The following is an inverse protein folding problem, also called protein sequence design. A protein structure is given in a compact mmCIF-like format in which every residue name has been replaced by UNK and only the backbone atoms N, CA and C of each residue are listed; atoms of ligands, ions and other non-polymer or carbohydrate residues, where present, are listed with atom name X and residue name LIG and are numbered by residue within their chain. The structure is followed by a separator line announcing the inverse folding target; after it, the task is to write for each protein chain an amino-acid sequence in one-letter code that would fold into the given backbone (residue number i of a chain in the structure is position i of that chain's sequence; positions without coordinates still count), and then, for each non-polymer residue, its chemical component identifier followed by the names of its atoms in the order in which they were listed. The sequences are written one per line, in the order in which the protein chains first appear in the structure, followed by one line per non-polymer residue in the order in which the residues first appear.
data_IF_701641316307
#
_entry.id   IF_701641316307
#
_cell.length_a   1.000
_cell.length_b   1.000
_cell.length_c   1.000
_cell.angle_alpha   90.00
_cell.angle_beta   90.00
_cell.angle_gamma   90.00
#
_symmetry.space_group_name_H-M   'P 1'
#
loop_
_entity.id
_entity.type
_entity.pdbx_description
1 polymer ?
#
# COMPACT_ATOMS: atom_id res chain seq x y z
N UNK A 1 -5.08 -14.26 -13.32
CA UNK A 1 -3.81 -13.50 -12.84
C UNK A 1 -3.76 -12.88 -11.21
N UNK A 2 -2.46 -13.65 -10.90
CA UNK A 2 -2.14 -12.93 -9.34
C UNK A 2 -1.55 -11.96 -8.90
N UNK A 3 -1.72 -11.53 -7.73
CA UNK A 3 -1.08 -10.43 -7.20
C UNK A 3 0.66 -10.23 -7.50
N UNK A 4 1.33 -11.32 -7.37
CA UNK A 4 2.28 -11.41 -7.76
C UNK A 4 3.55 -10.85 -9.42
N UNK A 5 2.15 -10.87 -10.26
CA UNK A 5 2.40 -10.60 -11.46
C UNK A 5 2.61 -9.04 -11.48
N UNK A 6 1.77 -8.15 -10.61
CA UNK A 6 1.51 -6.56 -11.12
C UNK A 6 1.89 -6.31 -9.25
N UNK A 7 2.38 -6.97 -8.16
CA UNK A 7 2.93 -5.79 -7.03
C UNK A 7 4.25 -5.11 -7.72
N UNK A 8 4.33 -4.03 -6.69
CA UNK A 8 5.66 -3.07 -6.52
C UNK A 8 6.54 -3.65 -5.45
N UNK A 9 7.50 -3.02 -5.85
CA UNK A 9 8.57 -2.95 -4.22
C UNK A 9 7.79 -2.50 -3.51
N UNK A 10 7.92 -2.22 -2.09
CA UNK A 10 7.28 -1.29 -1.20
C UNK A 10 8.20 -0.36 -1.09
N UNK A 11 7.69 0.95 -0.69
CA UNK A 11 8.93 2.13 -0.19
C UNK A 11 8.76 1.86 1.32
N UNK A 12 9.72 1.39 2.22
CA UNK A 12 10.06 1.13 3.65
C UNK A 12 10.82 2.39 4.37
N UNK A 13 10.07 3.01 5.45
CA UNK A 13 11.06 3.30 6.63
C UNK A 13 10.60 2.40 7.40
N UNK A 14 12.01 2.03 8.60
CA UNK A 14 11.97 1.80 9.67
C UNK A 14 12.29 2.65 10.80
N UNK A 15 12.44 3.37 10.47
CA UNK A 15 12.34 4.85 12.01
C UNK A 15 10.93 5.85 11.78
N UNK A 16 10.65 6.32 13.17
CA UNK A 16 9.60 7.32 13.14
C UNK A 16 9.84 8.64 13.00
N UNK A 17 9.59 8.97 11.87
CA UNK A 17 10.48 9.99 11.45
C UNK A 17 8.76 10.91 11.24
N UNK A 18 9.32 12.18 11.01
CA UNK A 18 8.11 13.87 11.26
C UNK A 18 7.58 13.89 10.00
N UNK A 19 6.32 14.13 9.64
CA UNK A 19 5.35 14.39 8.62
C UNK A 19 6.07 15.27 8.18
N UNK A 20 6.65 15.93 7.76
CA UNK A 20 7.57 16.95 7.32
C UNK A 20 8.65 15.83 6.33
N UNK A 21 9.23 15.11 6.88
CA UNK A 21 10.27 14.31 5.95
C UNK A 21 9.63 13.19 5.76
N UNK A 22 8.46 12.60 5.73
CA UNK A 22 7.59 11.73 5.03
C UNK A 22 6.95 12.70 3.92
N UNK A 23 6.25 13.88 3.89
CA UNK A 23 6.00 14.34 2.95
C UNK A 23 7.19 14.86 1.80
N UNK A 24 8.32 15.32 2.06
CA UNK A 24 9.27 15.02 0.95
C UNK A 24 9.80 14.32 0.68
N UNK A 25 10.03 13.02 1.23
CA UNK A 25 10.17 11.55 0.59
C UNK A 25 9.39 11.04 0.04
N UNK A 26 8.12 11.51 0.03
CA UNK A 26 6.69 10.69 -0.80
C UNK A 26 6.68 11.77 -2.43
N UNK A 27 7.37 13.04 -2.35
CA UNK A 27 7.39 13.86 -3.01
C UNK A 27 7.99 13.58 -3.81
N UNK A 28 9.49 13.91 -3.69
CA UNK A 28 10.92 13.64 -4.04
C UNK A 28 10.48 12.28 -4.96
N UNK A 29 9.94 11.36 -4.17
CA UNK A 29 9.94 9.88 -5.62
C UNK A 29 8.74 9.59 -5.45
N UNK A 30 7.52 10.78 -6.03
CA UNK A 30 6.46 10.19 -6.48
C UNK A 30 5.30 9.13 -5.92
N UNK A 31 5.50 9.08 -4.60
CA UNK A 31 4.95 8.04 -3.92
C UNK A 31 3.26 8.21 -3.08
N UNK A 32 2.76 7.43 -3.29
CA UNK A 32 1.69 7.52 -2.78
C UNK A 32 1.42 6.96 -1.41
N UNK A 33 2.51 6.30 -0.73
CA UNK A 33 2.41 5.53 0.27
C UNK A 33 3.51 5.33 0.50
N UNK A 34 3.50 5.12 1.93
CA UNK A 34 5.49 4.50 2.82
C UNK A 34 4.77 3.57 3.36
N UNK A 35 5.39 2.84 3.80
CA UNK A 35 5.33 1.03 4.75
C UNK A 35 6.32 1.67 6.39
N UNK A 36 5.79 2.06 7.34
CA UNK A 36 6.39 1.65 8.30
C UNK A 36 6.49 -0.04 9.20
N UNK A 37 7.97 -0.63 8.62
CA UNK A 37 8.57 -1.67 8.73
C UNK A 37 9.42 -1.89 10.24
N UNK A 38 8.93 -3.05 10.85
CA UNK A 38 10.08 -3.17 11.67
C UNK A 38 10.36 -4.95 11.80
N UNK A 39 11.47 -4.99 11.44
CA UNK A 39 11.70 -6.60 11.97
C UNK A 39 10.81 -7.33 10.65
N UNK A 40 10.89 -6.47 9.23
CA UNK A 40 10.47 -7.35 8.04
C UNK A 40 8.70 -7.58 7.90
N UNK A 41 8.20 -6.97 9.52
CA UNK A 41 6.81 -7.08 9.07
C UNK A 41 6.25 -5.46 8.95
N UNK A 42 5.21 -4.93 8.29
CA UNK A 42 4.56 -3.77 8.16
C UNK A 42 3.94 -3.84 9.17
N UNK A 43 4.22 -2.53 10.27
CA UNK A 43 3.50 -2.24 11.41
C UNK A 43 2.70 -1.19 11.07
N UNK A 44 2.56 -0.24 9.58
CA UNK A 44 1.78 0.75 10.04
C UNK A 44 1.57 1.07 8.20
N UNK A 45 0.84 1.87 7.80
CA UNK A 45 0.82 2.50 6.44
C UNK A 45 0.42 3.69 6.39
N UNK A 46 1.09 4.58 5.83
CA UNK A 46 0.68 6.05 5.71
C UNK A 46 0.65 6.54 4.58
N UNK A 47 -0.48 7.03 4.00
CA UNK A 47 -0.45 7.63 2.56
C UNK A 47 -0.86 9.33 2.42
N UNK A 48 -1.31 9.23 1.09
CA UNK A 48 -0.97 10.49 1.21
C UNK A 48 -1.99 11.54 1.36
N UNK A 49 -3.23 10.61 1.56
CA UNK A 49 -4.40 11.49 2.69
C UNK A 49 -4.01 11.91 3.85
N UNK A 50 -3.32 10.67 4.92
CA UNK A 50 -3.22 11.39 6.09
C UNK A 50 -2.53 12.55 6.15
N UNK A 51 -1.73 12.45 4.88
CA UNK A 51 -0.53 13.88 5.26
C UNK A 51 -1.21 15.40 4.88
N UNK A 52 -2.39 14.81 4.46
CA UNK A 52 -3.34 16.21 4.22
C UNK A 52 -4.00 16.40 4.93
N UNK A 53 -4.67 15.25 5.76
CA UNK A 53 -5.58 15.36 7.04
C UNK A 53 -4.64 15.91 7.85
N UNK A 54 -3.44 16.07 8.04
CA UNK A 54 -2.80 16.55 9.25
C UNK A 54 -2.02 17.48 9.05
N UNK A 55 -2.48 18.29 7.68
CA UNK A 55 -1.56 19.46 7.57
C UNK A 55 -1.39 20.39 7.96
N UNK A 56 -0.10 20.84 8.49
CA UNK A 56 -0.02 21.83 9.48
C UNK A 56 0.44 21.33 11.21
N UNK A 57 0.57 20.29 11.06
CA UNK A 57 0.41 19.63 12.55
C UNK A 57 1.64 19.00 12.94
N UNK A 58 2.88 19.36 13.74
CA UNK A 58 3.89 18.45 14.08
C UNK A 58 3.90 17.48 14.90
N UNK A 59 4.00 16.63 13.70
CA UNK A 59 3.50 14.95 14.39
C UNK A 59 4.46 14.01 13.58
N UNK A 60 4.73 12.69 13.79
CA UNK A 60 5.19 12.10 13.89
C UNK A 60 4.28 10.98 13.36
N UNK A 61 4.93 9.94 11.92
CA UNK A 61 4.39 9.16 10.89
C UNK A 61 3.41 7.84 12.44
N UNK A 62 4.31 7.30 13.14
CA UNK A 62 3.70 6.48 14.36
C UNK A 62 2.60 7.08 14.76
N UNK A 63 2.02 8.40 14.63
CA UNK A 63 1.05 9.17 15.56
C UNK A 63 -0.32 9.06 14.73
N UNK A 64 -0.23 8.89 13.10
CA UNK A 64 -1.38 8.87 12.27
C UNK A 64 -1.11 7.96 11.40
N UNK A 65 -0.23 7.01 11.35
CA UNK A 65 -0.47 6.10 9.95
C UNK A 65 -1.52 4.94 10.63
N UNK A 66 -1.60 4.22 9.58
CA UNK A 66 -3.18 3.28 10.07
C UNK A 66 -2.26 1.84 10.33
N UNK A 67 -2.66 1.33 11.69
CA UNK A 67 -2.26 0.26 12.14
C UNK A 67 -2.92 -0.89 11.90
N UNK A 68 -3.76 -0.38 11.32
CA UNK A 68 -4.78 -1.94 10.87
C UNK A 68 -4.50 -2.22 9.84
N UNK A 69 -3.56 -3.12 9.43
CA UNK A 69 -3.40 -3.60 8.01
C UNK A 69 -3.73 -4.43 7.11
N UNK A 70 -4.52 -4.35 6.38
CA UNK A 70 -4.80 -5.45 5.83
C UNK A 70 -4.26 -6.19 4.36
N UNK A 71 -3.30 -6.98 4.70
CA UNK A 71 -2.66 -7.92 3.80
C UNK A 71 -3.39 -8.66 2.89
N UNK A 72 -2.21 -8.98 1.73
CA UNK A 72 -2.58 -10.56 0.95
C UNK A 72 -1.07 -11.05 0.49
N UNK A 73 -1.43 -12.45 0.03
CA UNK A 73 -0.29 -12.99 -0.03
C UNK A 73 0.01 -12.89 -2.12
N UNK A 74 1.36 -12.90 -2.55
CA UNK A 74 1.41 -13.12 -3.92
C UNK A 74 0.48 -13.68 -5.00
N UNK A 75 -0.04 -15.40 -3.92
CA UNK A 75 -1.03 -16.08 -4.77
C UNK A 75 -2.07 -15.43 -5.21
N UNK A 76 -2.21 -14.63 -4.16
CA UNK A 76 -3.91 -14.13 -4.09
C UNK A 76 -4.23 -13.48 -5.84
N UNK A 77 -5.45 -13.83 -6.58
CA UNK A 77 -5.93 -13.38 -7.60
C UNK A 77 -6.54 -11.79 -7.08
N UNK A 78 -6.00 -11.12 -8.38
CA UNK A 78 -6.21 -10.06 -8.88
C UNK A 78 -8.16 -9.17 -8.09
N UNK A 79 -8.89 -10.24 -8.44
CA UNK A 79 -9.87 -10.61 -8.18
C UNK A 79 -10.24 -10.28 -6.74
N UNK A 80 -10.01 -11.42 -6.31
CA UNK A 80 -9.80 -11.04 -4.38
C UNK A 80 -9.63 -9.98 -4.04
N UNK A 81 -8.05 -9.27 -4.44
CA UNK A 81 -7.73 -8.16 -4.02
C UNK A 81 -8.17 -6.88 -4.24
N UNK A 82 -9.31 -6.54 -5.51
CA UNK A 82 -10.03 -5.74 -6.11
C UNK A 82 -11.42 -5.58 -4.62
N UNK A 83 -11.90 -7.43 -4.68
CA UNK A 83 -13.25 -7.11 -3.46
C UNK A 83 -12.61 -6.56 -2.26
N UNK A 84 -11.32 -7.02 -1.92
CA UNK A 84 -10.83 -6.40 -0.74
C UNK A 84 -10.62 -4.61 -0.40
N UNK A 85 -10.36 -4.49 -1.34
CA UNK A 85 -9.95 -3.35 -1.94
C UNK A 85 -11.57 -2.22 -1.98
N UNK A 86 -12.17 -2.73 -2.21
CA UNK A 86 -13.98 -2.14 -2.16
C UNK A 86 -14.22 -2.09 -0.89
N UNK A 87 -14.35 -3.60 -0.26
CA UNK A 87 -14.73 -3.79 1.07
C UNK A 87 -14.57 -3.01 2.02
N UNK A 88 -13.22 -2.76 2.00
CA UNK A 88 -12.71 -2.05 3.30
C UNK A 88 -12.41 -0.27 2.87
N UNK A 89 -12.60 -0.15 1.24
CA UNK A 89 -12.35 1.54 1.03
C UNK A 89 -10.80 1.43 0.94
N UNK A 90 -9.80 1.07 0.51
CA UNK A 90 -8.80 1.16 0.35
C UNK A 90 -8.01 1.05 -0.94
N UNK A 91 -7.21 1.73 -1.46
CA UNK A 91 -6.66 1.33 -2.85
C UNK A 91 -5.30 0.74 -2.94
N UNK A 92 -4.71 0.43 -1.53
CA UNK A 92 -3.57 0.16 -1.38
C UNK A 92 -3.64 -1.41 -0.47
N UNK A 93 -2.68 -2.18 -1.06
CA UNK A 93 -2.79 -3.29 0.02
C UNK A 93 -1.14 -3.95 -0.08
N UNK A 94 -0.67 -4.02 1.30
CA UNK A 94 1.04 -5.11 1.51
C UNK A 94 0.60 -6.46 1.06
N UNK A 95 1.55 -6.63 0.73
CA UNK A 95 1.67 -8.19 0.03
C UNK A 95 3.14 -8.84 1.27
N UNK A 96 2.40 -9.55 1.64
CA UNK A 96 3.32 -10.27 2.65
C UNK A 96 3.58 -11.98 2.28
N UNK A 97 4.47 -12.47 2.49
CA UNK A 97 5.02 -14.24 2.41
C UNK A 97 4.51 -14.90 3.71
N UNK A 98 4.91 -16.20 3.24
CA UNK A 98 4.10 -16.86 4.28
C UNK A 98 4.48 -16.62 5.82
N UNK A 99 5.64 -16.52 6.16
CA UNK A 99 5.83 -15.62 7.64
C UNK A 99 5.83 -14.24 8.03
N UNK A 100 4.86 -14.23 6.99
CA UNK A 100 4.49 -12.35 7.28
C UNK A 100 4.96 -11.29 7.05
N UNK A 101 6.32 -11.62 6.14
CA UNK A 101 7.37 -10.65 5.97
C UNK A 101 6.67 -9.55 4.69
N UNK A 102 7.27 -8.65 4.48
CA UNK A 102 6.57 -7.25 3.38
C UNK A 102 7.13 -7.76 2.48
N UNK A 103 6.86 -8.24 1.20
CA UNK A 103 7.83 -8.53 -0.05
C UNK A 103 7.24 -7.73 -1.36
N UNK A 104 5.95 -7.06 -0.95
CA UNK A 104 5.44 -6.14 -2.22
C UNK A 104 4.19 -5.26 -1.51
N UNK A 105 4.08 -4.26 -2.70
CA UNK A 105 2.21 -3.65 -2.50
C UNK A 105 2.17 -3.59 -3.50
N UNK A 106 0.36 -4.04 -3.86
CA UNK A 106 -0.28 -3.82 -5.10
C UNK A 106 -1.72 -2.33 -4.82
N UNK A 107 -1.06 -1.90 -5.79
CA UNK A 107 -2.20 -0.37 -5.29
C UNK A 107 -3.16 -0.10 -6.63
N UNK A 108 -4.30 0.03 -6.46
CA UNK A 108 -5.73 -0.19 -7.62
C UNK A 108 -5.05 0.70 -8.69
N UNK A 109 -4.20 1.67 -9.00
CA UNK A 109 -3.16 2.42 -10.17
C UNK A 109 -2.69 0.97 -10.55
N UNK A 110 -1.73 0.17 -10.13
CA UNK A 110 -1.50 -0.82 -11.06
C UNK A 110 -2.43 -1.48 -11.91
N UNK A 111 -3.11 -1.75 -10.91
CA UNK A 111 -4.50 -2.80 -11.78
C UNK A 111 -4.49 -2.19 -12.42
N UNK A 112 -5.41 -0.82 -12.60
CA UNK A 112 -5.47 -0.25 -13.73
C UNK A 112 -4.70 0.21 -15.17
N UNK A 113 -3.40 0.52 -14.72
CA UNK A 113 -2.16 0.41 -15.54
C UNK A 113 -2.09 -0.93 -16.53
N UNK A 114 -2.23 -1.63 -16.23
CA UNK A 114 -2.18 -3.40 -16.82
C UNK A 114 -3.57 -3.92 -17.06
N UNK A 115 -4.90 -2.57 -16.76
CA UNK A 115 -6.57 -3.24 -17.31
C UNK A 115 -6.29 -4.31 -18.78
N UNK A 116 -5.36 -3.80 -19.79
CA UNK A 116 -5.46 -5.08 -20.80
C UNK A 116 -4.64 -6.28 -21.11
N UNK A 117 -4.13 -6.54 -19.65
CA UNK A 117 -3.76 -7.88 -19.31
C UNK A 117 -4.91 -9.04 -18.84
N UNK A 118 -6.19 -8.51 -18.77
CA UNK A 118 -7.12 -8.92 -18.23
C UNK A 118 -8.67 -9.64 -18.99
N UNK A 119 -9.10 -10.33 -19.16
CA UNK A 119 -10.25 -10.78 -19.83
C UNK A 119 -11.59 -9.64 -19.30
N UNK A 120 -11.90 -9.44 -20.46
CA UNK A 120 -13.33 -8.05 -20.56
C UNK A 120 -14.04 -8.66 -19.12
N UNK A 121 -14.78 -10.15 -19.44
CA UNK A 121 -15.60 -10.11 -18.31
C UNK A 121 -15.34 -9.24 -16.71
N UNK A 122 -13.74 -9.59 -16.65
CA UNK A 122 -13.78 -9.19 -15.20
C UNK A 122 -13.94 -7.52 -14.65
N UNK A 123 -14.28 -6.76 -15.72
CA UNK A 123 -14.20 -5.41 -15.78
C UNK A 123 -15.51 -5.25 -15.95
N UNK A 124 -16.50 -5.87 -16.54
CA UNK A 124 -18.08 -5.41 -17.29
C UNK A 124 -19.20 -6.82 -16.88
N UNK A 125 -18.78 -8.06 -16.01
CA UNK A 125 -19.23 -8.97 -15.91
C UNK A 125 -20.05 -8.68 -14.34
#
# INVERSE_FOLDING_TARGET
MEVKELMRQPYIIEKDISLIETAKIMSSKGLGCLLFVSNGKAKGIICDGDLLKNFGKHKRISSIMSKNIISIRPETTIEEALKLMKENKIKRLPVVDENKKLVGILSMADIAANIDKFDGEFFFG
#
